data_IF_508313535211
#
_entry.id   IF_508313535211
#
_cell.length_a   1.000
_cell.length_b   1.000
_cell.length_c   1.000
_cell.angle_alpha   90.00
_cell.angle_beta   90.00
_cell.angle_gamma   90.00
#
_symmetry.space_group_name_H-M   'P 1'
#
loop_
_entity.id
_entity.type
_entity.pdbx_description
1 polymer ?
#
# COMPACT_ATOMS: atom_id res chain seq x y z
N UNK A 1 -15.07 72.30 3.98
CA UNK A 1 -16.26 71.82 3.58
C UNK A 1 -16.36 70.35 4.02
N UNK A 2 -16.42 69.66 4.85
CA UNK A 2 -17.64 69.33 5.89
C UNK A 2 -19.08 68.86 5.29
N UNK A 3 -18.97 67.74 5.92
CA UNK A 3 -19.91 66.41 6.15
C UNK A 3 -20.29 65.46 5.43
N UNK A 4 -19.74 63.90 5.41
CA UNK A 4 -21.63 63.05 5.89
C UNK A 4 -20.72 61.89 6.47
N UNK A 5 -20.94 61.90 7.76
CA UNK A 5 -20.65 60.78 8.40
C UNK A 5 -22.15 60.00 8.30
N UNK A 6 -22.10 58.78 8.15
CA UNK A 6 -23.03 57.86 7.90
C UNK A 6 -22.88 56.60 8.83
N UNK A 7 -23.60 56.43 9.73
CA UNK A 7 -23.41 55.03 11.07
C UNK A 7 -24.33 54.18 10.24
N UNK A 8 -23.42 53.09 9.82
CA UNK A 8 -23.56 52.02 9.61
C UNK A 8 -23.58 50.93 11.19
N UNK A 9 -24.46 50.70 11.74
CA UNK A 9 -24.99 49.84 12.75
C UNK A 9 -25.12 48.52 12.03
N UNK A 10 -23.72 47.87 12.01
CA UNK A 10 -24.31 46.38 11.84
C UNK A 10 -24.94 45.54 12.81
N UNK A 11 -26.18 44.94 12.91
CA UNK A 11 -26.76 44.07 13.75
C UNK A 11 -25.63 42.79 13.64
N UNK A 12 -25.18 42.38 14.71
CA UNK A 12 -24.44 41.80 15.06
C UNK A 12 -25.88 40.36 15.10
N UNK A 13 -26.11 39.36 13.99
CA UNK A 13 -27.36 38.49 14.10
C UNK A 13 -26.43 37.03 14.83
N UNK A 14 -26.37 37.41 15.97
CA UNK A 14 -25.79 35.46 16.87
C UNK A 14 -26.58 34.29 16.05
N UNK A 15 -25.49 34.02 15.30
CA UNK A 15 -26.24 32.81 15.34
C UNK A 15 -26.61 31.60 16.30
N UNK A 16 -27.71 31.25 16.58
CA UNK A 16 -28.35 30.22 17.23
C UNK A 16 -27.19 28.99 17.37
N UNK A 17 -26.65 28.79 18.62
CA UNK A 17 -25.70 27.78 18.55
C UNK A 17 -26.74 26.39 18.25
N UNK A 18 -27.81 25.81 18.25
CA UNK A 18 -28.63 24.39 18.56
C UNK A 18 -29.49 23.89 16.98
N UNK A 19 -28.24 24.19 16.47
CA UNK A 19 -28.94 23.04 15.01
C UNK A 19 -27.71 22.36 14.66
N UNK A 20 -26.81 21.29 15.29
CA UNK A 20 -26.27 20.62 15.08
C UNK A 20 -26.80 19.45 14.06
N UNK A 21 -26.98 19.13 13.17
CA UNK A 21 -27.84 18.65 11.82
C UNK A 21 -27.43 16.97 12.83
N UNK A 22 -28.74 16.34 12.92
CA UNK A 22 -29.27 14.80 13.27
C UNK A 22 -28.80 14.34 12.23
N UNK A 23 -28.28 14.18 10.87
CA UNK A 23 -27.20 13.35 10.01
C UNK A 23 -26.34 12.97 9.88
N UNK A 24 -25.52 13.29 11.17
CA UNK A 24 -24.47 12.86 11.26
C UNK A 24 -24.05 11.46 11.99
N UNK A 25 -24.87 11.33 12.49
CA UNK A 25 -24.89 9.90 13.12
C UNK A 25 -25.06 8.69 12.03
N UNK A 26 -26.18 8.20 11.34
CA UNK A 26 -26.16 7.41 10.56
C UNK A 26 -24.78 6.89 9.71
N UNK A 27 -24.12 8.34 9.70
CA UNK A 27 -22.73 8.14 8.21
C UNK A 27 -21.70 7.38 9.14
N UNK A 28 -21.69 7.93 10.55
CA UNK A 28 -20.61 7.42 11.16
C UNK A 28 -20.80 5.99 11.92
N UNK A 29 -22.44 5.59 12.16
CA UNK A 29 -22.28 3.93 12.21
C UNK A 29 -21.98 3.79 10.94
N UNK A 30 -22.66 3.45 9.83
CA UNK A 30 -22.04 2.80 8.37
C UNK A 30 -20.50 2.85 8.34
N UNK A 31 -19.65 3.92 9.05
CA UNK A 31 -18.41 4.25 8.53
C UNK A 31 -17.79 3.15 9.50
N UNK A 32 -18.31 2.99 11.08
CA UNK A 32 -18.28 2.16 12.18
C UNK A 32 -17.98 0.58 11.86
N UNK A 33 -19.45 0.52 11.04
CA UNK A 33 -19.57 -1.54 10.25
C UNK A 33 -18.35 -1.60 9.39
N UNK A 34 -18.04 -0.88 8.53
CA UNK A 34 -17.67 -0.79 6.87
C UNK A 34 -16.12 -0.82 7.42
N UNK A 35 -15.39 0.00 8.85
CA UNK A 35 -14.48 -0.53 9.61
C UNK A 35 -14.47 -1.72 10.15
N UNK A 36 -15.47 -2.48 10.89
CA UNK A 36 -15.58 -3.20 12.07
C UNK A 36 -15.27 -4.67 10.73
N UNK A 37 -15.96 -4.56 9.63
CA UNK A 37 -15.47 -5.66 8.54
C UNK A 37 -14.45 -5.68 8.15
N UNK A 38 -13.70 -4.36 7.79
CA UNK A 38 -12.21 -4.04 7.13
C UNK A 38 -11.42 -4.98 8.30
N UNK A 39 -11.76 -4.64 9.40
CA UNK A 39 -11.14 -4.86 10.46
C UNK A 39 -10.72 -6.51 10.57
N UNK A 40 -12.05 -6.53 10.70
CA UNK A 40 -12.06 -8.41 11.01
C UNK A 40 -11.78 -9.10 10.07
N UNK A 41 -12.00 -8.62 8.66
CA UNK A 41 -10.89 -9.43 7.65
C UNK A 41 -9.69 -9.45 7.52
N UNK A 42 -8.95 -8.62 8.17
CA UNK A 42 -7.67 -8.29 8.46
C UNK A 42 -6.99 -8.84 9.73
N UNK A 43 -7.86 -9.95 10.98
CA UNK A 43 -7.64 -10.44 11.98
C UNK A 43 -6.43 -11.58 11.34
N UNK A 44 -5.32 -11.35 12.15
CA UNK A 44 -4.07 -12.43 12.22
C UNK A 44 -4.71 -14.02 11.85
N UNK A 45 -3.98 -14.66 10.97
CA UNK A 45 -4.34 -16.30 10.81
C UNK A 45 -4.48 -17.14 12.15
N UNK A 46 -3.72 -16.63 12.92
CA UNK A 46 -3.56 -17.80 14.20
C UNK A 46 -4.66 -17.61 15.01
N UNK A 47 -5.86 -16.62 14.66
CA UNK A 47 -7.57 -16.57 15.23
C UNK A 47 -8.08 -17.74 14.61
N UNK A 48 -7.75 -18.18 13.34
CA UNK A 48 -8.48 -18.94 12.82
C UNK A 48 -8.11 -20.16 12.79
N UNK A 49 -7.20 -20.66 13.26
CA UNK A 49 -6.68 -22.14 12.97
C UNK A 49 -7.37 -23.15 13.44
N UNK A 50 -7.58 -24.11 12.85
CA UNK A 50 -8.94 -25.16 13.49
C UNK A 50 -8.28 -25.73 14.80
N UNK A 51 -9.45 -26.31 15.35
CA UNK A 51 -9.29 -26.61 16.76
C UNK A 51 -8.95 -25.86 17.91
N UNK A 52 -8.04 -24.97 17.47
CA UNK A 52 -7.63 -24.15 18.83
C UNK A 52 -7.59 -22.51 18.49
N UNK A 53 -8.04 -21.64 17.63
CA UNK A 53 -8.30 -20.82 16.92
C UNK A 53 -9.61 -20.20 17.60
N UNK A 54 -10.02 -19.04 18.43
CA UNK A 54 -11.24 -18.70 18.84
C UNK A 54 -12.34 -18.84 17.59
N UNK A 55 -11.76 -18.11 16.58
CA UNK A 55 -12.34 -17.85 15.48
C UNK A 55 -12.64 -19.26 14.57
N UNK A 56 -12.43 -20.29 14.97
CA UNK A 56 -12.37 -21.45 14.10
C UNK A 56 -13.42 -21.73 13.20
N UNK A 57 -14.70 -21.31 13.59
CA UNK A 57 -16.19 -21.39 13.03
C UNK A 57 -16.41 -20.75 11.51
N UNK A 58 -15.47 -19.75 11.21
CA UNK A 58 -15.37 -18.99 9.83
C UNK A 58 -14.07 -19.26 9.64
N UNK A 59 -13.08 -20.43 9.49
CA UNK A 59 -11.86 -20.85 9.06
C UNK A 59 -11.65 -20.27 7.42
N UNK A 60 -13.16 -20.62 6.96
CA UNK A 60 -13.28 -20.60 5.24
C UNK A 60 -13.01 -19.72 4.90
N UNK A 61 -13.33 -18.33 5.63
CA UNK A 61 -13.05 -16.69 5.05
C UNK A 61 -11.33 -16.55 5.09
N UNK A 62 -10.38 -17.20 5.43
CA UNK A 62 -8.79 -17.19 5.76
C UNK A 62 -8.39 -18.36 4.85
N UNK A 63 -6.85 -18.05 4.53
CA UNK A 63 -5.95 -19.14 3.85
C UNK A 63 -6.05 -20.23 4.92
N UNK A 64 -6.00 -21.59 4.17
CA UNK A 64 -5.73 -22.87 5.47
C UNK A 64 -4.39 -22.65 6.25
N UNK A 65 -4.22 -22.92 7.74
CA UNK A 65 -2.89 -22.74 7.83
C UNK A 65 -2.28 -23.78 7.67
N UNK A 66 -2.07 -24.74 6.76
CA UNK A 66 -1.28 -25.96 6.18
C UNK A 66 -1.05 -25.91 5.19
N UNK A 67 -1.85 -24.77 4.16
CA UNK A 67 -1.34 -24.23 3.21
C UNK A 67 -0.16 -22.72 3.40
N UNK A 68 -0.01 -22.57 5.02
CA UNK A 68 1.13 -21.25 5.31
C UNK A 68 1.96 -22.05 6.12
N UNK A 69 2.72 -23.04 5.37
CA UNK A 69 3.88 -23.72 5.95
C UNK A 69 4.60 -23.07 5.96
N UNK A 70 4.82 -21.58 6.74
CA UNK A 70 5.27 -20.50 6.14
C UNK A 70 6.17 -20.12 5.08
N UNK A 71 5.53 -19.34 4.04
CA UNK A 71 6.22 -18.65 2.84
C UNK A 71 7.89 -19.03 3.15
N UNK A 72 8.51 -18.50 1.65
CA UNK A 72 9.96 -18.50 1.48
C UNK A 72 10.15 -17.43 2.41
N UNK A 73 9.83 -16.84 2.03
CA UNK A 73 10.21 -14.62 2.69
C UNK A 73 9.58 -14.79 4.30
N UNK A 74 8.79 -15.58 4.51
CA UNK A 74 8.65 -15.54 6.26
C UNK A 74 9.78 -16.37 6.89
N UNK A 75 10.03 -16.97 6.63
CA UNK A 75 10.81 -18.22 7.33
C UNK A 75 12.64 -16.95 7.11
N UNK A 76 12.68 -16.68 5.98
CA UNK A 76 13.90 -15.74 5.88
C UNK A 76 13.76 -14.32 7.37
N UNK A 77 12.95 -13.53 7.13
CA UNK A 77 11.92 -12.76 8.13
C UNK A 77 12.55 -13.12 9.70
N UNK A 78 11.68 -14.31 9.83
CA UNK A 78 11.51 -14.95 11.28
C UNK A 78 13.18 -15.22 11.43
N UNK A 79 14.15 -15.83 10.58
CA UNK A 79 15.56 -16.15 10.79
C UNK A 79 16.00 -14.77 11.29
N UNK A 80 16.56 -13.89 10.33
CA UNK A 80 16.53 -12.41 11.13
C UNK A 80 16.19 -11.97 11.87
N UNK A 81 14.99 -11.78 12.52
CA UNK A 81 14.23 -11.38 13.60
C UNK A 81 15.10 -12.18 15.31
N UNK A 82 15.26 -13.97 14.67
CA UNK A 82 15.85 -14.28 15.64
C UNK A 82 17.56 -14.21 15.76
N UNK A 83 17.62 -13.54 14.68
CA UNK A 83 19.40 -13.64 14.93
C UNK A 83 19.40 -12.41 15.79
N UNK A 84 18.73 -11.56 15.43
CA UNK A 84 18.96 -9.89 16.21
C UNK A 84 18.54 -10.48 17.71
N UNK A 85 17.54 -10.72 18.47
CA UNK A 85 17.37 -11.77 19.44
C UNK A 85 18.40 -12.59 19.87
N UNK A 86 18.99 -12.85 19.26
CA UNK A 86 20.26 -14.05 19.86
C UNK A 86 21.85 -13.02 19.89
N UNK A 87 21.83 -12.17 19.20
CA UNK A 87 23.10 -11.56 18.82
C UNK A 87 23.24 -10.16 19.35
N UNK A 88 22.11 -9.61 19.84
CA UNK A 88 21.59 -8.22 20.09
C UNK A 88 21.63 -7.62 19.08
N UNK A 89 21.30 -6.31 18.79
CA UNK A 89 20.98 -5.32 17.58
C UNK A 89 21.95 -4.60 16.95
N UNK A 90 23.38 -4.11 18.37
CA UNK A 90 24.87 -4.32 17.38
C UNK A 90 25.31 -5.15 16.70
N UNK A 91 25.01 -6.40 16.33
CA UNK A 91 25.52 -7.15 15.82
C UNK A 91 24.61 -7.19 14.12
N UNK A 92 23.96 -6.33 14.00
CA UNK A 92 23.26 -6.42 12.46
C UNK A 92 24.55 -6.30 11.56
N UNK A 93 25.48 -5.55 11.35
CA UNK A 93 26.33 -5.76 10.11
C UNK A 93 27.15 -6.89 10.03
N UNK A 94 27.02 -7.97 11.16
CA UNK A 94 27.03 -9.32 10.91
C UNK A 94 26.03 -10.43 10.44
N UNK A 95 25.10 -10.13 10.99
CA UNK A 95 23.91 -10.60 10.00
C UNK A 95 23.91 -9.97 8.90
N UNK A 96 24.46 -9.78 7.88
CA UNK A 96 24.46 -8.71 6.62
C UNK A 96 25.58 -9.08 6.03
N UNK A 97 26.73 -9.48 6.78
CA UNK A 97 28.06 -10.23 6.33
C UNK A 97 27.72 -11.83 6.39
N UNK A 98 26.80 -12.02 6.67
CA UNK A 98 26.45 -13.35 7.03
C UNK A 98 25.40 -13.53 5.70
N UNK A 99 24.80 -12.67 5.13
CA UNK A 99 24.12 -13.08 4.26
C UNK A 99 24.69 -13.22 2.92
N UNK A 100 25.62 -11.99 2.80
CA UNK A 100 26.54 -11.82 1.74
C UNK A 100 27.45 -12.92 1.39
N UNK A 101 28.21 -13.85 2.52
CA UNK A 101 28.83 -14.92 2.17
C UNK A 101 27.68 -16.06 2.12
N UNK A 102 26.67 -16.10 2.53
CA UNK A 102 25.49 -17.18 2.39
C UNK A 102 24.97 -16.98 0.49
N UNK A 103 25.08 -15.68 0.41
CA UNK A 103 24.19 -15.58 -1.05
C UNK A 103 24.88 -16.22 -1.95
N UNK A 104 26.44 -15.61 -2.06
CA UNK A 104 27.65 -15.48 -2.89
C UNK A 104 27.58 -17.66 -3.06
N UNK A 105 27.12 -18.23 -2.32
CA UNK A 105 27.64 -19.52 -2.41
C UNK A 105 25.96 -20.61 -3.08
N UNK A 106 24.48 -19.50 -2.95
CA UNK A 106 23.76 -19.90 -3.19
C UNK A 106 23.33 -19.45 -4.92
N UNK A 107 22.59 -20.43 -5.80
CA UNK A 107 22.46 -20.14 -7.32
C UNK A 107 21.51 -18.98 -7.00
N UNK A 108 20.34 -18.86 -6.28
CA UNK A 108 19.16 -18.10 -6.41
C UNK A 108 19.08 -16.99 -5.71
N UNK A 109 18.65 -16.19 -5.50
CA UNK A 109 18.06 -14.82 -4.24
C UNK A 109 17.82 -15.31 -3.30
N UNK A 110 18.16 -14.67 -2.20
CA UNK A 110 17.25 -14.96 -0.56
C UNK A 110 17.13 -13.19 -0.46
N UNK A 111 16.49 -12.99 0.26
CA UNK A 111 15.64 -11.72 1.05
C UNK A 111 17.10 -10.86 1.15
N UNK A 112 17.60 -9.57 1.34
CA UNK A 112 18.38 -9.44 2.07
C UNK A 112 17.88 -9.19 3.40
N UNK A 113 18.80 -8.76 4.58
CA UNK A 113 18.44 -8.20 6.13
C UNK A 113 18.34 -6.57 5.82
N UNK A 114 18.61 -6.11 4.90
CA UNK A 114 18.42 -4.56 4.52
C UNK A 114 16.77 -4.44 4.76
N UNK A 115 15.89 -5.03 4.49
CA UNK A 115 14.82 -4.72 5.15
C UNK A 115 14.55 -4.56 6.64
N UNK A 116 15.02 -4.01 7.09
CA UNK A 116 15.49 -3.88 8.65
C UNK A 116 13.74 -3.10 9.34
N UNK A 117 13.71 -2.14 9.31
CA UNK A 117 11.38 -2.06 10.02
C UNK A 117 11.30 -3.00 10.17
N UNK A 118 10.82 -3.90 9.52
CA UNK A 118 9.99 -4.56 9.71
C UNK A 118 10.43 -5.85 10.66
N UNK A 119 11.63 -6.29 10.08
CA UNK A 119 12.35 -7.37 10.86
C UNK A 119 12.59 -7.15 12.37
N UNK A 120 12.84 -5.69 12.42
CA UNK A 120 12.87 -4.95 13.88
C UNK A 120 11.92 -5.21 14.61
N UNK A 121 10.76 -4.09 13.74
CA UNK A 121 9.87 -4.54 14.38
C UNK A 121 8.80 -6.26 14.59
N UNK A 122 9.38 -7.44 13.98
CA UNK A 122 8.68 -8.40 14.84
C UNK A 122 9.62 -8.94 15.77
N UNK A 123 11.24 -8.50 15.81
CA UNK A 123 11.72 -8.99 16.57
C UNK A 123 11.02 -7.84 18.31
N UNK A 124 10.99 -6.65 17.87
CA UNK A 124 10.79 -6.07 19.08
C UNK A 124 9.37 -6.72 19.61
N UNK A 125 8.34 -7.18 18.69
CA UNK A 125 7.19 -7.56 19.20
C UNK A 125 7.00 -8.31 20.33
N UNK A 126 8.36 -9.85 19.49
CA UNK A 126 8.14 -11.30 19.74
C UNK A 126 9.17 -10.73 21.43
N UNK A 127 9.70 -9.47 21.52
CA UNK A 127 10.90 -9.25 23.21
C UNK A 127 9.85 -8.91 24.10
N UNK A 128 8.74 -8.31 23.51
CA UNK A 128 7.69 -7.57 24.10
C UNK A 128 6.75 -8.05 24.97
N UNK A 129 5.99 -9.36 23.71
CA UNK A 129 5.02 -9.91 24.26
C UNK A 129 5.35 -11.58 24.31
N UNK A 130 6.39 -11.83 23.92
CA UNK A 130 6.87 -13.46 23.95
C UNK A 130 6.39 -14.49 23.07
N UNK A 131 5.80 -13.74 21.95
CA UNK A 131 5.04 -14.30 20.97
C UNK A 131 6.45 -14.99 19.76
N UNK A 132 5.88 -16.17 19.08
CA UNK A 132 7.23 -17.15 18.21
C UNK A 132 6.94 -15.45 17.24
N UNK A 133 8.46 -15.56 16.71
CA UNK A 133 8.62 -14.82 15.63
C UNK A 133 7.52 -14.23 14.13
N UNK A 134 7.69 -15.74 13.91
CA UNK A 134 6.68 -15.82 13.05
C UNK A 134 5.17 -15.24 13.36
N UNK A 135 4.53 -15.35 14.38
CA UNK A 135 2.99 -14.88 14.94
C UNK A 135 3.65 -13.17 15.32
N UNK A 136 4.87 -13.21 15.15
CA UNK A 136 5.26 -11.22 15.31
C UNK A 136 4.94 -10.98 13.78
N UNK A 137 5.34 -11.14 13.23
CA UNK A 137 5.10 -11.12 11.87
C UNK A 137 3.65 -11.24 11.23
N UNK A 138 2.93 -12.22 11.37
CA UNK A 138 1.52 -12.16 11.12
C UNK A 138 0.92 -10.95 11.53
N UNK A 139 0.96 -10.87 12.62
CA UNK A 139 0.42 -9.78 13.90
C UNK A 139 0.92 -8.80 12.77
N UNK A 140 2.15 -7.85 12.89
CA UNK A 140 2.60 -6.72 12.31
C UNK A 140 1.56 -6.85 10.81
N UNK A 141 1.66 -7.26 10.11
CA UNK A 141 1.40 -7.72 8.51
C UNK A 141 -0.26 -6.99 8.70
N UNK A 142 -1.28 -8.14 10.04
CA UNK A 142 -2.58 -7.65 10.29
C UNK A 142 -2.22 -6.28 10.91
N UNK A 143 -2.06 -5.78 11.63
CA UNK A 143 -1.84 -4.45 12.19
C UNK A 143 -1.50 -3.41 11.25
N UNK A 144 -0.42 -3.39 10.69
CA UNK A 144 -0.62 -2.22 9.45
C UNK A 144 -1.39 -2.47 8.44
N UNK A 145 -2.04 -3.40 7.59
CA UNK A 145 -2.77 -3.35 6.99
C UNK A 145 -4.00 -2.63 7.83
N UNK A 146 -4.40 -2.92 9.13
CA UNK A 146 -5.84 -2.28 9.71
C UNK A 146 -5.06 -0.95 9.48
N UNK A 147 -3.87 -0.14 9.76
CA UNK A 147 -3.80 0.78 9.42
C UNK A 147 -3.47 1.82 8.61
N UNK A 148 -3.20 0.92 7.69
CA UNK A 148 -3.50 1.23 6.28
C UNK A 148 -4.71 1.34 6.02
N UNK A 149 -5.93 0.93 6.52
CA UNK A 149 -7.40 0.94 5.87
C UNK A 149 -7.41 2.43 6.46
N UNK A 150 -7.43 2.25 7.95
CA UNK A 150 -7.95 3.69 8.89
C UNK A 150 -6.85 4.77 7.88
N UNK A 151 -5.38 4.90 7.47
CA UNK A 151 -4.81 6.02 6.75
C UNK A 151 -6.10 6.36 5.51
N UNK A 152 -6.36 5.45 5.08
CA UNK A 152 -7.24 5.46 3.99
C UNK A 152 -8.38 6.63 3.83
N UNK A 153 -9.25 5.58 5.31
CA UNK A 153 -10.21 6.45 5.50
C UNK A 153 -10.20 8.07 6.13
N UNK A 154 -8.94 8.04 6.73
CA UNK A 154 -8.79 10.03 7.17
C UNK A 154 -8.50 10.14 5.93
N UNK A 155 -7.42 9.95 5.39
CA UNK A 155 -7.14 10.47 3.86
C UNK A 155 -8.14 10.63 2.96
N UNK A 156 -9.11 9.60 2.48
CA UNK A 156 -10.51 9.79 1.65
C UNK A 156 -10.91 11.27 2.18
N UNK A 157 -10.95 11.32 3.66
CA UNK A 157 -12.14 12.50 4.40
C UNK A 157 -11.48 13.59 3.84
N UNK A 158 -10.44 13.92 3.73
CA UNK A 158 -9.56 15.32 3.81
C UNK A 158 -9.30 15.48 2.49
N UNK A 159 -10.18 14.49 1.22
CA UNK A 159 -9.99 15.27 -0.37
C UNK A 159 -11.41 16.08 0.11
N UNK A 160 -12.27 16.40 0.43
CA UNK A 160 -13.01 17.16 0.85
C UNK A 160 -14.40 17.09 -0.33
N UNK A 161 -15.22 15.81 -0.61
CA UNK A 161 -15.74 14.95 -1.30
C UNK A 161 -17.06 14.61 -0.93
N UNK A 162 -17.48 15.08 -0.82
CA UNK A 162 -19.23 14.29 -0.02
C UNK A 162 -18.70 12.59 -0.88
N UNK A 163 -19.35 11.67 0.15
CA UNK A 163 -19.09 10.19 -0.36
C UNK A 163 -17.66 9.31 -0.58
N UNK A 164 -16.57 10.25 -0.69
CA UNK A 164 -15.52 9.29 -0.94
C UNK A 164 -15.33 8.73 0.40
N UNK A 165 -14.98 9.74 1.63
CA UNK A 165 -15.05 8.79 3.02
C UNK A 165 -15.63 7.11 2.96
N UNK A 166 -17.06 7.40 2.99
CA UNK A 166 -17.49 5.86 2.65
C UNK A 166 -17.08 4.77 1.85
N UNK A 167 -17.15 6.04 0.61
CA UNK A 167 -17.27 4.59 -0.85
C UNK A 167 -15.64 4.29 -0.69
N UNK A 168 -14.34 4.80 -0.58
CA UNK A 168 -12.88 4.34 -0.83
C UNK A 168 -12.97 3.52 0.28
N UNK A 169 -12.88 3.62 1.89
CA UNK A 169 -13.01 2.65 2.89
C UNK A 169 -13.67 1.56 2.48
N UNK A 170 -15.14 1.37 2.09
CA UNK A 170 -15.73 0.55 1.38
C UNK A 170 -15.26 -0.37 0.35
N UNK A 171 -14.63 0.13 -0.46
CA UNK A 171 -13.55 -0.89 -1.59
C UNK A 171 -11.93 -1.06 -0.83
N UNK A 172 -11.57 -0.40 -0.14
CA UNK A 172 -10.13 -0.70 0.80
C UNK A 172 -10.51 -1.63 1.91
N UNK A 173 -11.54 -1.49 2.19
CA UNK A 173 -12.25 -2.99 2.97
C UNK A 173 -11.84 -4.37 3.01
N UNK A 174 -12.46 -4.11 1.74
CA UNK A 174 -12.33 -5.71 0.87
C UNK A 174 -11.70 -5.68 -0.29
N UNK A 175 -9.98 -5.08 -0.62
CA UNK A 175 -8.95 -5.06 -1.02
C UNK A 175 -8.23 -6.07 -1.23
N UNK A 176 -8.66 -6.91 -2.23
CA UNK A 176 -8.06 -8.46 -2.33
C UNK A 176 -6.73 -8.58 -1.81
N UNK A 177 -5.36 -7.74 -2.46
CA UNK A 177 -4.77 -7.46 -2.24
C UNK A 177 -3.81 -7.09 -0.75
N UNK A 178 -4.81 -6.54 -0.49
CA UNK A 178 -4.40 -5.64 1.15
C UNK A 178 -4.91 -6.92 1.96
N UNK A 179 -6.03 -7.67 1.70
CA UNK A 179 -6.78 -8.65 2.37
C UNK A 179 -5.36 -9.85 2.44
N UNK A 180 -4.92 -9.70 1.28
CA UNK A 180 -3.82 -11.47 0.91
C UNK A 180 -2.78 -10.60 1.93
N UNK A 181 -2.30 -9.66 1.71
CA UNK A 181 -1.06 -9.30 2.62
C UNK A 181 -1.21 -8.71 3.97
N UNK A 182 -2.81 -8.83 4.32
CA UNK A 182 -2.53 -8.88 6.16
C UNK A 182 -2.63 -10.53 6.29
N UNK A 183 -2.93 -11.28 5.63
CA UNK A 183 -2.76 -12.72 6.21
C UNK A 183 -1.57 -13.74 6.51
N UNK A 184 -0.28 -12.86 5.57
CA UNK A 184 1.25 -13.35 5.59
C UNK A 184 1.99 -12.37 6.24
N UNK A 185 3.11 -13.12 6.87
CA UNK A 185 4.19 -12.39 7.20
C UNK A 185 5.19 -11.96 6.23
N UNK A 186 4.37 -10.99 5.26
CA UNK A 186 4.81 -10.14 4.08
C UNK A 186 5.36 -8.79 4.23
N UNK A 187 6.00 -8.71 3.70
CA UNK A 187 6.60 -6.86 4.38
C UNK A 187 5.80 -5.33 3.16
N UNK A 188 5.01 -6.36 2.37
CA UNK A 188 4.43 -5.81 1.01
C UNK A 188 2.95 -4.65 1.56
N UNK A 189 2.62 -5.37 2.59
CA UNK A 189 1.28 -4.26 3.29
C UNK A 189 1.99 -3.56 4.42
N UNK A 190 3.44 -3.90 4.56
CA UNK A 190 3.79 -2.89 5.66
C UNK A 190 4.33 -1.36 4.98
N UNK A 191 5.25 -2.09 3.87
CA UNK A 191 6.06 -1.00 2.79
C UNK A 191 4.81 0.08 2.68
N UNK A 192 3.44 -0.68 2.35
CA UNK A 192 1.85 -0.11 1.47
C UNK A 192 1.51 1.29 2.76
N UNK A 193 1.58 0.69 3.71
CA UNK A 193 1.17 1.47 5.38
C UNK A 193 2.70 3.22 4.73
N UNK A 194 3.64 2.85 5.01
CA UNK A 194 4.96 4.11 5.08
C UNK A 194 4.31 4.85 3.83
N UNK A 195 4.30 3.89 2.43
CA UNK A 195 4.23 4.92 0.81
C UNK A 195 3.00 5.43 0.86
N UNK A 196 1.84 5.14 1.68
CA UNK A 196 0.43 5.53 1.79
C UNK A 196 0.76 6.91 3.17
N UNK A 197 0.99 6.98 3.80
CA UNK A 197 1.32 7.64 4.72
C UNK A 197 1.98 9.07 4.21
N UNK A 198 3.56 8.37 3.47
CA UNK A 198 4.59 9.47 2.76
C UNK A 198 3.28 10.52 1.17
N UNK A 199 2.51 9.37 0.85
CA UNK A 199 1.67 10.20 -0.47
C UNK A 199 0.30 10.98 0.63
N UNK A 200 0.16 10.91 1.27
CA UNK A 200 -0.75 11.69 1.95
C UNK A 200 -0.43 12.68 2.75
N UNK A 201 1.13 12.77 2.80
CA UNK A 201 1.88 13.63 3.78
C UNK A 201 2.16 14.84 2.53
N UNK A 202 2.63 14.40 1.78
CA UNK A 202 3.01 14.81 0.17
C UNK A 202 1.72 16.22 -0.33
N UNK A 203 0.63 15.32 0.02
CA UNK A 203 -0.66 15.98 -0.51
C UNK A 203 -1.07 16.83 0.36
N UNK A 204 -0.72 16.59 1.76
CA UNK A 204 -1.05 17.91 3.19
C UNK A 204 0.00 19.05 2.66
N UNK A 205 1.10 18.77 2.62
CA UNK A 205 1.79 19.73 2.39
C UNK A 205 2.06 20.68 1.52
N UNK A 206 1.57 20.35 0.24
CA UNK A 206 1.28 21.40 -1.13
C UNK A 206 -0.32 22.21 -0.70
N UNK A 207 -0.98 21.42 0.13
CA UNK A 207 -2.13 22.20 0.29
C UNK A 207 -1.86 23.51 2.00
N UNK A 208 -1.01 23.12 2.34
CA UNK A 208 -0.68 23.43 3.97
C UNK A 208 0.98 23.63 3.97
N UNK A 209 1.29 24.67 3.13
CA UNK A 209 2.56 24.75 3.37
C UNK A 209 3.85 25.38 4.46
N UNK A 210 2.52 25.74 5.22
CA UNK A 210 3.49 26.32 6.88
C UNK A 210 3.33 25.31 7.92
N UNK A 211 2.53 24.41 7.37
CA UNK A 211 1.92 23.49 8.80
C UNK A 211 3.16 22.16 8.48
N UNK A 212 4.57 22.45 9.28
CA UNK A 212 5.83 22.13 9.62
C UNK A 212 5.70 20.43 9.67
N UNK A 213 4.47 20.06 10.66
CA UNK A 213 3.89 18.81 11.05
C UNK A 213 4.04 17.75 10.22
N UNK A 214 3.37 18.44 8.82
CA UNK A 214 3.08 17.41 7.61
C UNK A 214 4.89 17.02 7.00
N UNK A 215 5.72 18.33 7.25
CA UNK A 215 6.85 18.29 6.51
C UNK A 215 7.35 17.04 7.47
N UNK A 216 7.45 17.18 8.95
CA UNK A 216 8.23 16.00 9.65
C UNK A 216 7.22 14.57 9.42
N UNK A 217 6.11 14.57 9.28
CA UNK A 217 5.27 13.46 8.64
C UNK A 217 5.87 12.89 7.74
N UNK A 218 6.39 13.62 5.94
CA UNK A 218 6.44 13.43 5.25
C UNK A 218 8.24 12.86 5.24
N UNK A 219 9.46 13.31 6.32
CA UNK A 219 10.35 12.94 6.52
C UNK A 219 10.37 11.44 7.00
N UNK A 220 9.90 11.48 7.40
CA UNK A 220 9.80 10.19 8.85
C UNK A 220 9.22 8.73 7.92
N UNK A 221 8.01 9.22 7.52
CA UNK A 221 7.47 8.33 6.26
C UNK A 221 8.34 7.91 5.16
N UNK A 222 9.01 9.04 4.40
CA UNK A 222 9.86 8.70 3.18
C UNK A 222 11.21 7.62 4.17
N UNK A 223 11.58 7.92 5.32
CA UNK A 223 12.66 7.47 5.82
C UNK A 223 12.13 6.40 6.25
N UNK A 224 10.97 5.78 6.79
CA UNK A 224 10.49 4.53 6.72
C UNK A 224 9.96 3.70 5.58
N UNK A 225 9.51 4.25 4.20
CA UNK A 225 9.80 3.24 2.95
C UNK A 225 10.95 2.98 3.19
N UNK A 226 12.15 3.54 2.96
CA UNK A 226 13.61 3.32 2.70
C UNK A 226 14.45 2.24 3.69
N UNK A 227 13.97 2.08 4.74
CA UNK A 227 14.45 1.16 5.80
C UNK A 227 13.53 0.14 5.82
N UNK A 228 12.58 0.09 5.11
CA UNK A 228 11.54 -1.00 4.86
C UNK A 228 11.41 -1.81 3.57
N UNK A 229 11.75 -1.08 2.19
CA UNK A 229 11.82 -1.73 1.35
C UNK A 229 12.74 -1.25 0.04
N UNK A 230 13.31 -1.79 -0.82
CA UNK A 230 14.20 -1.29 -1.98
C UNK A 230 12.50 -0.47 -2.97
N UNK A 231 11.66 -0.67 -2.84
CA UNK A 231 10.45 -0.02 -3.35
C UNK A 231 10.21 1.06 -3.52
N UNK A 232 11.03 1.71 -2.22
CA UNK A 232 11.08 3.18 -2.06
C UNK A 232 11.58 4.07 -2.73
N UNK A 233 12.06 3.52 -3.84
CA UNK A 233 12.38 4.28 -4.89
C UNK A 233 11.79 4.62 -6.12
N UNK A 234 10.45 3.78 -5.91
CA UNK A 234 9.91 3.83 -7.37
C UNK A 234 8.64 4.98 -6.64
N UNK A 235 8.59 4.80 -5.47
CA UNK A 235 7.60 5.73 -4.78
C UNK A 235 8.49 6.94 -4.42
N UNK A 236 9.35 7.41 -4.38
CA UNK A 236 10.65 8.71 -4.46
C UNK A 236 10.49 9.44 -5.73
N UNK A 237 10.56 8.80 -6.54
CA UNK A 237 10.59 9.46 -7.90
C UNK A 237 8.93 9.33 -8.74
N UNK A 238 8.14 8.88 -7.82
CA UNK A 238 6.30 9.30 -8.57
C UNK A 238 6.46 10.87 -7.70
N UNK A 239 6.97 10.72 -6.43
CA UNK A 239 6.82 12.05 -5.34
C UNK A 239 7.70 12.94 -6.33
N UNK A 240 8.85 12.97 -6.69
CA UNK A 240 9.35 13.91 -7.94
C UNK A 240 8.78 14.58 -8.91
N UNK A 241 7.98 13.28 -9.21
CA UNK A 241 7.08 13.70 -10.80
C UNK A 241 6.22 14.23 -10.40
N UNK A 242 5.13 14.11 -9.50
CA UNK A 242 4.25 14.61 -8.90
C UNK A 242 4.62 16.25 -8.35
N UNK A 243 5.66 16.55 -7.82
CA UNK A 243 6.40 17.98 -7.68
C UNK A 243 6.40 18.74 -8.58
N UNK A 244 7.44 18.14 -9.61
CA UNK A 244 7.76 18.73 -11.05
C UNK A 244 6.17 19.13 -12.11
N UNK A 245 4.87 18.09 -11.87
CA UNK A 245 3.96 18.38 -12.32
C UNK A 245 2.68 19.23 -11.64
N UNK A 246 3.49 19.52 -10.37
CA UNK A 246 2.63 20.64 -10.11
C UNK A 246 2.74 22.38 -10.70
N UNK A 247 4.00 22.29 -11.73
CA UNK A 247 3.93 23.51 -12.25
C UNK A 247 2.69 23.70 -13.26
N UNK A 248 2.34 22.68 -14.02
CA UNK A 248 1.37 22.83 -14.77
C UNK A 248 -0.25 22.27 -13.96
N UNK A 249 -0.11 21.26 -13.11
CA UNK A 249 -1.33 20.93 -12.06
C UNK A 249 -2.06 21.64 -11.67
N UNK A 250 -1.24 22.32 -10.90
CA UNK A 250 -1.51 23.06 -9.26
C UNK A 250 -1.58 22.29 -8.36
N UNK A 251 -1.43 21.34 -7.68
CA UNK A 251 -1.83 20.97 -6.45
C UNK A 251 -1.93 21.41 -5.63
N UNK A 252 -0.61 22.73 -5.36
CA UNK A 252 -0.65 23.25 -4.11
C UNK A 252 0.56 24.04 -4.01
N UNK A 253 1.32 24.14 -3.20
CA UNK A 253 2.52 24.88 -3.18
C UNK A 253 3.39 24.54 -3.04
N UNK A 254 4.37 24.24 -3.64
CA UNK A 254 5.65 23.87 -3.85
C UNK A 254 6.76 24.71 -3.03
N UNK A 255 7.32 24.45 -1.99
CA UNK A 255 8.02 25.10 -1.05
C UNK A 255 9.84 24.03 -0.76
N UNK A 256 10.71 25.14 -0.70
CA UNK A 256 12.22 24.92 -0.29
C UNK A 256 11.98 23.74 0.32
N UNK A 257 11.52 23.70 1.44
CA UNK A 257 11.26 22.79 2.43
C UNK A 257 10.48 21.61 2.06
N UNK A 258 9.71 21.69 1.28
CA UNK A 258 9.41 20.35 0.78
C UNK A 258 10.29 19.53 0.24
N UNK A 259 11.16 20.21 -1.15
CA UNK A 259 12.25 19.72 -2.01
C UNK A 259 13.09 19.54 -1.26
N UNK A 260 13.43 20.00 0.22
CA UNK A 260 14.55 19.50 0.97
C UNK A 260 14.35 18.20 1.40
N UNK A 261 13.47 18.14 2.31
CA UNK A 261 12.58 17.48 2.87
C UNK A 261 12.11 15.81 1.86
N UNK A 262 12.15 16.39 0.78
CA UNK A 262 11.60 15.02 -0.16
C UNK A 262 13.41 14.34 -0.01
N UNK A 263 14.37 15.01 -0.19
CA UNK A 263 15.66 14.26 -0.17
C UNK A 263 16.19 13.98 1.39
N UNK A 264 15.87 14.82 2.18
CA UNK A 264 16.87 14.56 3.41
C UNK A 264 15.98 13.06 4.09
N UNK A 265 14.66 12.93 3.79
CA UNK A 265 14.17 11.77 3.99
C UNK A 265 14.39 10.35 3.51
N UNK A 266 14.72 10.62 2.43
CA UNK A 266 15.34 9.14 1.85
C UNK A 266 16.44 8.81 2.29
N UNK A 267 17.25 10.40 2.04
CA UNK A 267 18.59 9.99 2.77
C UNK A 267 19.29 9.88 4.39
N UNK A 268 18.12 10.14 5.24
CA UNK A 268 18.09 9.41 6.47
C UNK A 268 17.81 8.15 6.41
N UNK A 269 17.04 7.19 5.84
CA UNK A 269 17.16 6.22 5.93
C UNK A 269 18.17 5.33 4.66
N UNK A 270 18.83 5.83 4.12
CA UNK A 270 20.21 5.34 3.65
C UNK A 270 21.28 5.54 4.46
N UNK A 271 21.21 6.59 4.89
CA UNK A 271 22.15 6.48 6.08
C UNK A 271 21.90 5.24 7.77
N UNK A 272 20.89 5.54 7.18
CA UNK A 272 20.52 4.19 8.65
C UNK A 272 20.35 3.05 7.90
N UNK A 273 20.54 3.06 6.85
CA UNK A 273 20.80 1.60 6.21
C UNK A 273 22.37 1.29 5.96
N UNK A 274 23.21 2.21 5.60
CA UNK A 274 24.85 2.11 5.57
C UNK A 274 25.69 2.02 7.08
N UNK A 275 24.63 2.53 8.04
CA UNK A 275 25.25 1.91 9.86
C UNK A 275 24.71 0.38 10.03
N UNK A 276 23.48 0.12 9.47
CA UNK A 276 23.38 -1.29 9.54
C UNK A 276 23.70 -2.26 9.00
N UNK A 277 24.27 -2.01 7.90
CA UNK A 277 25.18 -2.70 6.72
C UNK A 277 26.80 -2.68 7.39
N UNK A 278 26.85 -2.00 8.29
CA UNK A 278 28.18 -1.66 8.33
C UNK A 278 29.49 -1.38 7.58
N UNK A 279 28.57 -0.52 6.65
CA UNK A 279 29.37 0.12 5.56
C UNK A 279 29.08 0.41 3.98
N UNK A 280 29.39 1.00 3.08
CA UNK A 280 29.28 1.31 1.83
C UNK A 280 29.23 0.47 0.89
N UNK A 281 30.66 -0.60 1.44
CA UNK A 281 30.89 -1.71 0.31
C UNK A 281 29.62 -2.75 0.75
N UNK A 282 29.36 -2.84 2.20
CA UNK A 282 28.31 -4.45 2.61
C UNK A 282 26.91 -3.67 1.82
N UNK A 283 26.46 -2.58 1.90
CA UNK A 283 25.21 -2.07 1.08
C UNK A 283 25.27 -2.40 -0.46
N UNK A 284 26.52 -1.95 -0.79
CA UNK A 284 26.20 -1.87 -2.29
C UNK A 284 26.13 -3.49 -3.05
N UNK A 285 27.21 -4.09 -1.95
CA UNK A 285 27.54 -5.87 -2.54
C UNK A 285 25.79 -6.64 -1.86
N UNK A 286 25.30 -6.14 -0.52
CA UNK A 286 24.10 -6.68 -0.40
C UNK A 286 23.36 -6.72 -2.06
N UNK A 287 22.84 -5.55 -2.05
CA UNK A 287 21.98 -5.22 -3.38
C UNK A 287 22.16 -5.35 -4.74
N UNK A 288 23.47 -5.59 -4.92
CA UNK A 288 23.91 -6.70 -6.24
C UNK A 288 23.49 -7.90 -6.53
N UNK A 289 24.18 -8.59 -5.08
CA UNK A 289 24.07 -9.81 -4.97
C UNK A 289 22.72 -10.10 -4.96
N UNK A 290 21.43 -9.72 -4.41
CA UNK A 290 20.21 -9.70 -4.09
C UNK A 290 19.50 -9.56 -6.00
N UNK A 291 20.30 -8.21 -6.50
CA UNK A 291 19.59 -8.12 -7.89
C UNK A 291 19.94 -9.33 -8.62
N UNK A 292 21.27 -9.47 -9.18
CA UNK A 292 21.92 -10.18 -9.95
C UNK A 292 21.18 -12.01 -9.78
N UNK A 293 21.12 -12.24 -8.11
CA UNK A 293 21.05 -13.53 -8.65
C UNK A 293 19.39 -13.74 -8.61
N UNK A 294 18.29 -12.79 -8.32
CA UNK A 294 17.22 -12.73 -9.06
C UNK A 294 16.98 -13.38 -9.76
N UNK A 295 18.07 -12.76 -11.06
CA UNK A 295 17.49 -13.36 -12.71
C UNK A 295 17.85 -14.58 -12.63
N UNK A 296 18.24 -15.55 -11.69
CA UNK A 296 18.66 -17.38 -11.51
C UNK A 296 17.56 -18.01 -10.54
N UNK A 297 16.82 -17.14 -10.15
CA UNK A 297 15.63 -17.32 -9.50
C UNK A 297 14.45 -18.32 -9.52
N UNK A 298 14.10 -19.07 -10.13
CA UNK A 298 12.92 -19.73 -11.33
C UNK A 298 11.70 -19.46 -10.75
N UNK A 299 11.20 -19.01 -8.83
CA UNK A 299 10.16 -18.14 -8.85
C UNK A 299 9.97 -16.91 -9.18
N UNK A 300 11.11 -15.78 -9.42
CA UNK A 300 11.02 -14.72 -9.64
C UNK A 300 10.98 -14.53 -11.29
N UNK A 301 11.46 -15.50 -11.79
CA UNK A 301 10.99 -15.91 -13.58
C UNK A 301 9.56 -15.83 -13.58
N UNK A 302 8.98 -16.40 -13.00
CA UNK A 302 8.20 -17.53 -13.37
C UNK A 302 6.85 -16.37 -12.62
N UNK A 303 6.93 -16.06 -11.97
CA UNK A 303 6.04 -14.47 -11.48
C UNK A 303 6.30 -13.61 -11.29
N UNK A 304 7.58 -12.85 -12.17
CA UNK A 304 7.69 -11.65 -12.04
C UNK A 304 8.15 -10.97 -13.60
N UNK A 305 7.94 -12.32 -14.33
CA UNK A 305 8.55 -12.12 -16.11
C UNK A 305 7.03 -11.36 -16.97
N UNK A 306 7.44 -11.03 -18.08
CA UNK A 306 6.21 -10.80 -18.45
C UNK A 306 6.31 -9.05 -19.31
N UNK A 307 5.56 -8.92 -20.51
CA UNK A 307 5.17 -7.72 -21.17
C UNK A 307 4.86 -6.43 -20.03
N UNK A 308 5.01 -5.34 -20.67
CA UNK A 308 4.77 -3.87 -19.68
C UNK A 308 3.75 -4.02 -19.05
N UNK A 309 2.85 -4.61 -19.93
CA UNK A 309 1.62 -4.30 -19.67
C UNK A 309 0.91 -5.66 -18.40
N UNK A 310 1.70 -6.56 -17.90
CA UNK A 310 1.63 -7.91 -16.95
C UNK A 310 0.79 -7.35 -15.74
N UNK A 311 1.31 -6.01 -15.54
CA UNK A 311 0.26 -5.19 -13.77
C UNK A 311 -1.06 -4.78 -14.31
N UNK A 312 -1.52 -4.79 -15.82
CA UNK A 312 -2.84 -4.93 -15.92
C UNK A 312 -3.88 -5.96 -16.35
N UNK A 313 -3.17 -6.99 -16.70
CA UNK A 313 -3.30 -8.68 -16.65
C UNK A 313 -3.85 -9.06 -15.17
N UNK A 314 -2.51 -8.79 -14.37
CA UNK A 314 -2.53 -9.02 -13.19
C UNK A 314 -3.79 -8.37 -12.45
N UNK A 315 -3.98 -6.91 -12.29
CA UNK A 315 -5.16 -5.99 -11.94
C UNK A 315 -6.14 -6.11 -12.04
N UNK A 316 -6.78 -6.93 -13.57
CA UNK A 316 -7.45 -7.66 -14.37
C UNK A 316 -8.03 -8.92 -13.60
N UNK A 317 -7.16 -9.57 -13.31
CA UNK A 317 -7.89 -10.61 -12.57
C UNK A 317 -7.92 -10.58 -11.19
N UNK A 318 -7.48 -9.60 -10.29
CA UNK A 318 -7.27 -9.47 -9.11
C UNK A 318 -8.57 -8.19 -8.31
N UNK A 319 -8.69 -7.48 -9.33
CA UNK A 319 -9.49 -6.11 -9.19
C UNK A 319 -10.69 -5.55 -10.11
N UNK A 320 -10.98 -6.32 -11.41
CA UNK A 320 -11.08 -6.46 -12.72
C UNK A 320 -12.21 -5.02 -12.85
N UNK A 321 -13.18 -4.63 -12.04
CA UNK A 321 -14.18 -3.75 -12.16
C UNK A 321 -13.47 -2.41 -11.73
N UNK A 322 -12.91 -2.33 -10.68
CA UNK A 322 -12.03 -1.53 -10.19
C UNK A 322 -10.62 -0.81 -10.90
N UNK A 323 -10.14 -1.94 -11.28
CA UNK A 323 -8.89 -1.64 -12.57
C UNK A 323 -9.99 -0.80 -13.81
N UNK A 324 -11.29 -1.36 -14.45
CA UNK A 324 -11.81 -0.85 -15.87
C UNK A 324 -12.39 0.73 -15.21
N UNK A 325 -12.71 0.65 -14.22
CA UNK A 325 -13.55 2.32 -13.77
C UNK A 325 -11.99 3.11 -13.36
N UNK A 326 -11.01 2.76 -12.90
CA UNK A 326 -9.86 3.77 -12.88
C UNK A 326 -9.41 4.41 -13.84
N UNK A 327 -9.29 2.67 -15.16
CA UNK A 327 -8.89 3.47 -16.36
C UNK A 327 -9.93 4.90 -16.87
N UNK A 328 -11.06 4.02 -16.51
CA UNK A 328 -12.20 5.01 -17.47
C UNK A 328 -12.28 6.74 -16.65
N UNK A 329 -11.86 6.52 -15.31
CA UNK A 329 -11.45 7.75 -14.70
C UNK A 329 -10.25 8.31 -15.33
N UNK A 330 -9.58 8.21 -15.86
CA UNK A 330 -8.11 8.87 -16.02
C UNK A 330 -8.42 9.36 -17.76
N UNK A 331 -9.14 8.47 -18.49
CA UNK A 331 -9.69 8.76 -19.97
C UNK A 331 -10.38 9.97 -19.76
N UNK A 332 -11.04 10.42 -18.76
CA UNK A 332 -12.08 11.64 -18.34
C UNK A 332 -11.67 12.66 -17.46
N UNK A 333 -10.73 12.64 -17.25
CA UNK A 333 -10.01 13.51 -16.02
C UNK A 333 -10.33 15.09 -16.53
N UNK A 334 -10.53 15.68 -16.10
CA UNK A 334 -10.35 17.22 -16.63
C UNK A 334 -9.50 17.87 -15.54
N UNK A 335 -8.90 18.95 -16.27
CA UNK A 335 -7.84 19.58 -15.60
C UNK A 335 -7.97 20.08 -13.75
N UNK A 336 -9.24 20.58 -13.79
CA UNK A 336 -9.85 20.86 -12.64
C UNK A 336 -9.97 19.74 -11.57
N UNK A 337 -9.91 18.64 -12.02
CA UNK A 337 -9.86 17.64 -10.93
C UNK A 337 -8.57 17.24 -10.66
N UNK A 338 -7.86 17.77 -9.31
CA UNK A 338 -6.79 17.91 -8.68
C UNK A 338 -6.40 16.82 -7.93
N UNK A 339 -7.32 16.17 -7.55
CA UNK A 339 -7.53 14.66 -6.62
C UNK A 339 -6.89 13.26 -7.88
N UNK A 340 -7.88 13.41 -8.94
CA UNK A 340 -7.68 12.38 -9.76
C UNK A 340 -6.32 12.36 -10.45
N UNK A 341 -6.04 13.21 -11.21
CA UNK A 341 -4.53 13.88 -11.86
C UNK A 341 -3.48 13.30 -10.66
N UNK A 342 -3.63 13.52 -9.20
CA UNK A 342 -2.57 13.27 -8.10
C UNK A 342 -2.47 11.84 -8.00
N UNK A 343 -2.97 10.73 -8.41
CA UNK A 343 -3.67 10.00 -7.93
C UNK A 343 -3.60 9.26 -9.36
N UNK A 344 -3.38 9.42 -10.52
CA UNK A 344 -3.44 9.06 -11.73
C UNK A 344 -1.48 9.14 -12.05
N UNK A 345 -1.01 10.36 -11.44
CA UNK A 345 0.15 10.02 -11.63
C UNK A 345 1.00 9.40 -10.82
N UNK A 346 0.69 9.46 -9.62
CA UNK A 346 1.81 8.32 -8.45
C UNK A 346 2.13 6.78 -9.43
N UNK A 347 0.30 6.41 -9.62
CA UNK A 347 0.50 5.26 -10.47
C UNK A 347 1.10 5.52 -11.80
N UNK A 348 1.05 6.29 -12.80
CA UNK A 348 1.40 6.11 -13.98
C UNK A 348 2.93 6.04 -13.77
N UNK A 349 3.56 7.11 -12.90
CA UNK A 349 4.99 7.32 -12.76
C UNK A 349 5.71 6.40 -11.88
N UNK A 350 5.21 5.53 -11.08
CA UNK A 350 5.87 4.53 -10.17
C UNK A 350 5.28 3.17 -11.45
N UNK A 351 4.22 2.92 -12.35
CA UNK A 351 4.09 1.93 -13.06
C UNK A 351 5.15 2.06 -14.67
N UNK A 352 5.84 3.18 -14.65
CA UNK A 352 6.43 3.15 -15.72
C UNK A 352 8.12 2.82 -15.86
N UNK A 353 8.32 2.88 -14.32
CA UNK A 353 9.35 2.21 -14.27
C UNK A 353 9.36 0.59 -13.84
N UNK A 354 8.25 0.54 -12.77
CA UNK A 354 8.55 -1.05 -12.28
C UNK A 354 8.08 -2.23 -13.07
N UNK A 355 7.16 -1.37 -14.53
CA UNK A 355 6.75 -2.42 -15.45
C UNK A 355 8.28 -2.67 -16.70
N UNK A 356 9.13 -1.75 -16.34
CA UNK A 356 10.33 -2.35 -17.41
C UNK A 356 11.53 -2.96 -16.39
N UNK A 357 10.97 -3.53 -15.47
CA UNK A 357 11.99 -4.08 -14.28
C UNK A 357 11.69 -5.79 -14.43
N UNK A 358 12.44 -6.48 -15.21
CA UNK A 358 12.98 -7.71 -15.64
C UNK A 358 12.83 -8.71 -14.03
N UNK A 359 11.67 -9.82 -14.29
CA UNK A 359 11.84 -10.56 -13.37
C UNK A 359 11.39 -9.96 -11.86
N UNK A 360 10.71 -8.85 -12.01
CA UNK A 360 10.35 -8.19 -11.00
C UNK A 360 8.97 -7.32 -10.63
N UNK A 361 8.55 -8.20 -12.22
CA UNK A 361 7.04 -7.33 -12.25
C UNK A 361 5.54 -7.92 -11.51
N UNK A 362 6.36 -8.57 -9.70
CA UNK A 362 4.95 -9.20 -9.53
C UNK A 362 4.16 -8.27 -8.35
N UNK A 363 2.49 -8.74 -9.06
CA UNK A 363 1.73 -7.70 -8.11
C UNK A 363 1.57 -6.96 -6.67
N UNK A 364 2.10 -7.71 -5.60
CA UNK A 364 2.85 -7.48 -4.42
C UNK A 364 3.49 -6.32 -4.17
N UNK A 365 4.13 -6.06 -5.41
CA UNK A 365 5.10 -4.74 -5.35
C UNK A 365 4.22 -3.57 -5.67
N UNK A 366 3.11 -3.48 -6.24
CA UNK A 366 1.88 -2.95 -6.74
C UNK A 366 0.87 -2.48 -5.45
N UNK A 367 1.04 -3.04 -4.64
CA UNK A 367 0.19 -2.99 -3.19
C UNK A 367 -0.16 -1.75 -3.33
N UNK A 368 0.84 -0.77 -3.37
CA UNK A 368 0.65 0.55 -3.13
C UNK A 368 -0.57 1.30 -3.82
N UNK A 369 -0.67 0.78 -4.80
CA UNK A 369 -1.33 1.60 -5.71
C UNK A 369 -2.75 1.08 -5.44
N UNK A 370 -3.32 0.42 -4.49
CA UNK A 370 -4.59 -0.22 -4.02
C UNK A 370 -5.10 1.46 -3.82
N UNK A 371 -5.00 2.05 -3.11
CA UNK A 371 -5.79 3.03 -2.47
C UNK A 371 -6.10 4.14 -3.60
N UNK A 372 -4.81 4.56 -4.71
CA UNK A 372 -4.98 5.08 -5.86
C UNK A 372 -6.10 4.99 -6.65
N UNK A 373 -5.83 3.35 -7.04
CA UNK A 373 -7.17 2.82 -7.86
C UNK A 373 -8.57 3.09 -7.42
N UNK A 374 -8.58 2.82 -5.96
CA UNK A 374 -9.74 2.63 -5.33
C UNK A 374 -10.88 4.12 -5.33
N UNK A 375 -9.96 5.21 -5.64
CA UNK A 375 -10.10 6.67 -5.09
C UNK A 375 -10.29 7.04 -6.77
N UNK A 376 -9.55 6.69 -7.83
CA UNK A 376 -9.75 6.62 -9.57
C UNK A 376 -11.52 6.15 -9.70
N UNK A 377 -11.48 4.75 -9.37
CA UNK A 377 -12.60 4.13 -9.73
C UNK A 377 -14.08 4.51 -8.78
N UNK A 378 -13.74 5.12 -7.88
CA UNK A 378 -15.08 6.08 -6.87
C UNK A 378 -15.11 7.14 -8.04
N UNK A 379 -14.34 7.61 -7.94
CA UNK A 379 -14.45 8.91 -9.00
C UNK A 379 -15.29 8.86 -10.40
N UNK A 380 -14.92 7.59 -10.95
CA UNK A 380 -15.55 7.48 -11.96
C UNK A 380 -16.82 6.99 -12.01
N UNK A 381 -16.79 6.16 -10.65
CA UNK A 381 -18.96 6.11 -10.38
C UNK A 381 -19.43 6.99 -10.12
N UNK A 382 -19.03 7.85 -9.43
CA UNK A 382 -19.32 9.08 -8.68
C UNK A 382 -19.67 9.98 -10.24
N UNK A 383 -19.04 10.08 -11.05
CA UNK A 383 -19.33 10.66 -12.24
C UNK A 383 -20.26 10.40 -13.61
N UNK A 384 -20.04 8.99 -13.39
CA UNK A 384 -21.42 7.95 -14.08
C UNK A 384 -22.54 8.48 -13.70
N UNK A 385 -22.56 8.15 -12.42
CA UNK A 385 -23.62 8.46 -11.12
C UNK A 385 -25.09 9.65 -11.98
N UNK A 386 -23.79 10.82 -12.26
CA UNK A 386 -24.74 12.18 -12.50
C UNK A 386 -25.48 12.50 -14.00
N UNK A 387 -25.12 10.95 -14.70
CA UNK A 387 -26.07 10.56 -16.21
C UNK A 387 -27.47 10.08 -15.48
N UNK A 388 -27.77 9.64 -14.00
CA UNK A 388 -29.13 9.45 -13.79
C UNK A 388 -29.70 10.43 -12.10
N UNK A 389 -29.37 11.95 -12.30
CA UNK A 389 -29.80 12.21 -11.18
C UNK A 389 -30.81 11.80 -9.84
N UNK A 390 -32.23 11.34 -10.71
CA UNK A 390 -33.10 10.81 -9.78
C UNK A 390 -32.38 9.72 -8.81
N UNK A 391 -31.64 8.96 -9.31
CA UNK A 391 -31.17 7.76 -8.62
C UNK A 391 -29.89 7.90 -8.48
N UNK A 392 -29.12 8.81 -8.64
CA UNK A 392 -27.97 8.85 -8.45
C UNK A 392 -27.41 8.25 -7.10
N UNK A 393 -28.07 8.78 -5.68
CA UNK A 393 -27.60 7.75 -4.41
C UNK A 393 -27.50 6.55 -4.35
N UNK A 394 -28.67 6.00 -5.24
CA UNK A 394 -29.28 4.38 -5.31
C UNK A 394 -28.16 3.61 -6.08
N UNK A 395 -27.90 4.53 -7.05
CA UNK A 395 -26.79 3.83 -8.29
C UNK A 395 -25.14 3.67 -7.51
N UNK A 396 -24.78 4.98 -6.61
CA UNK A 396 -24.04 5.16 -5.90
C UNK A 396 -23.92 3.82 -4.78
N UNK A 397 -24.62 3.57 -4.01
CA UNK A 397 -24.56 2.90 -2.67
C UNK A 397 -24.84 1.65 -3.42
N UNK A 398 -25.57 0.94 -4.37
CA UNK A 398 -25.87 -0.39 -4.89
C UNK A 398 -24.44 -0.34 -5.79
N UNK A 399 -24.04 0.11 -6.59
CA UNK A 399 -22.58 -0.26 -7.75
C UNK A 399 -21.60 -0.43 -6.35
N UNK A 400 -21.78 0.43 -5.64
CA UNK A 400 -20.30 0.29 -4.83
C UNK A 400 -20.41 -0.76 -3.72
N UNK A 401 -21.45 -1.24 -3.59
CA UNK A 401 -21.83 -2.69 -2.70
C UNK A 401 -21.67 -4.15 -3.68
N UNK A 402 -22.20 -3.76 -5.19
CA UNK A 402 -21.78 -4.87 -5.72
C UNK A 402 -20.02 -4.98 -6.38
N UNK A 403 -19.14 -3.96 -5.99
CA UNK A 403 -18.16 -3.84 -6.11
C UNK A 403 -17.70 -4.56 -5.15
N UNK A 404 -17.81 -4.33 -3.73
CA UNK A 404 -17.13 -4.67 -2.12
C UNK A 404 -17.87 -6.11 -2.92
N UNK A 405 -18.71 -7.15 -2.95
CA UNK A 405 -18.96 -8.12 -3.13
C UNK A 405 -18.48 -8.38 -4.49
N UNK A 406 -17.70 -8.20 -5.51
CA UNK A 406 -17.06 -8.32 -6.30
C UNK A 406 -15.49 -8.56 -5.73
N UNK A 407 -15.17 -7.68 -5.44
CA UNK A 407 -13.40 -7.86 -4.10
C UNK A 407 -13.34 -8.76 -3.21
N UNK A 408 -14.37 -9.08 -2.49
CA UNK A 408 -14.59 -9.81 -1.61
C UNK A 408 -14.82 -11.21 -2.63
N UNK A 409 -15.06 -11.27 -3.21
CA UNK A 409 -14.81 -12.96 -4.31
C UNK A 409 -14.03 -13.31 -4.57
N UNK A 410 -13.62 -12.00 -5.12
CA UNK A 410 -11.88 -12.43 -6.03
C UNK A 410 -10.35 -12.70 -5.03
N UNK A 411 -11.20 -12.08 -3.62
CA UNK A 411 -10.56 -12.71 -2.30
C UNK A 411 -10.20 -13.81 -2.02
N UNK A 412 -11.64 -14.17 -1.93
CA UNK A 412 -11.91 -15.60 -1.52
C UNK A 412 -11.50 -16.67 -2.71
N UNK A 413 -11.45 -16.37 -3.63
CA UNK A 413 -10.89 -16.96 -5.28
C UNK A 413 -9.53 -17.03 -5.16
N UNK A 414 -8.54 -16.08 -5.04
CA UNK A 414 -7.36 -16.04 -5.65
C UNK A 414 -6.66 -16.30 -4.08
N UNK A 415 -6.89 -15.48 -2.73
CA UNK A 415 -5.96 -15.23 -1.76
C UNK A 415 -6.81 -16.61 -0.29
N UNK A 416 -7.71 -17.04 -0.40
CA UNK A 416 -8.31 -18.29 0.14
C UNK A 416 -8.00 -19.95 -0.53
N UNK A 417 -8.84 -20.03 -1.68
CA UNK A 417 -8.58 -20.92 -2.28
C UNK A 417 -7.60 -21.14 -3.13
N UNK A 418 -6.43 -19.97 -3.43
CA UNK A 418 -5.11 -20.48 -4.40
C UNK A 418 -4.21 -19.50 -4.20
N UNK A 419 -3.55 -19.88 -2.57
CA UNK A 419 -2.61 -19.33 -1.88
C UNK A 419 -1.53 -18.34 -3.02
N UNK A 420 -1.68 -18.89 -3.96
CA UNK A 420 -0.50 -18.14 -4.71
C UNK A 420 -1.29 -17.43 -5.97
N UNK A 421 -1.45 -16.81 -5.92
CA UNK A 421 -2.50 -16.34 -7.15
C UNK A 421 -1.44 -15.80 -8.18
N UNK A 422 -0.48 -15.73 -7.76
CA UNK A 422 0.75 -14.93 -9.05
C UNK A 422 0.95 -16.08 -9.40
N UNK A 423 1.14 -16.95 -9.26
CA UNK A 423 1.43 -18.53 -10.71
C UNK A 423 -0.17 -18.20 -11.30
N UNK A 424 -1.10 -17.95 -10.86
CA UNK A 424 -2.64 -18.15 -11.84
C UNK A 424 -2.38 -17.24 -13.02
N UNK A 425 -1.94 -15.44 -11.98
CA UNK A 425 -1.69 -14.63 -13.33
C UNK A 425 -0.83 -15.61 -14.94
N UNK A 426 0.34 -15.83 -14.03
CA UNK A 426 1.23 -16.37 -14.89
C UNK A 426 0.70 -17.26 -16.06
N UNK A 427 -0.18 -18.64 -15.54
CA UNK A 427 -0.67 -19.48 -16.07
C UNK A 427 -1.87 -19.10 -16.88
N UNK A 428 -2.31 -17.43 -16.65
CA UNK A 428 -3.39 -17.17 -17.55
C UNK A 428 -2.93 -16.66 -19.03
N UNK A 429 -1.88 -15.63 -18.48
CA UNK A 429 -0.93 -15.35 -19.80
C UNK A 429 0.04 -16.70 -20.29
N UNK A 430 0.29 -17.62 -19.82
CA UNK A 430 0.61 -18.68 -20.86
C UNK A 430 -0.87 -19.14 -21.79
N UNK A 431 -1.96 -19.30 -20.85
CA UNK A 431 -2.90 -19.45 -21.57
C UNK A 431 -3.60 -18.51 -23.02
N UNK A 432 -3.14 -17.20 -22.76
CA UNK A 432 -3.23 -16.62 -23.44
C UNK A 432 -2.57 -16.35 -24.63
N UNK A 433 -1.31 -16.89 -24.94
CA UNK A 433 -0.01 -17.16 -25.85
C UNK A 433 0.39 -15.64 -25.20
N UNK A 434 0.77 -15.00 -24.27
CA UNK A 434 1.72 -13.85 -23.88
C UNK A 434 2.43 -13.91 -23.59
N UNK A 435 2.87 -14.84 -22.72
CA UNK A 435 3.93 -15.57 -22.63
C UNK A 435 4.60 -17.01 -23.59
N UNK A 436 5.67 -16.65 -23.81
CA UNK A 436 6.14 -18.33 -24.50
C UNK A 436 6.84 -19.34 -23.46
N UNK A 437 6.98 -20.18 -23.01
CA UNK A 437 7.79 -20.97 -21.89
C UNK A 437 8.87 -21.01 -22.33
N UNK A 438 9.41 -21.00 -21.62
CA UNK A 438 11.06 -20.86 -21.75
C UNK A 438 11.50 -22.62 -21.54
N UNK A 439 11.78 -23.19 -22.62
CA UNK A 439 12.07 -24.52 -23.17
C UNK A 439 13.16 -25.16 -21.92
N UNK A 440 13.48 -24.33 -20.38
CA UNK A 440 14.29 -24.64 -19.73
C UNK A 440 13.39 -25.36 -18.50
N UNK A 441 12.13 -25.26 -18.63
CA UNK A 441 11.63 -25.51 -17.32
C UNK A 441 10.46 -26.75 -18.20
N UNK A 442 11.11 -27.84 -17.95
CA UNK A 442 10.35 -29.50 -18.37
C UNK A 442 9.59 -29.65 -16.84
N UNK A 443 8.52 -30.17 -16.32
CA UNK A 443 8.28 -30.32 -15.32
C UNK A 443 9.18 -31.59 -14.98
#
# INVERSE_FOLDING_TARGET
MLTALSTATSSLVLADPMSAPRLFKPRLIILAIILAIGVFLRLPPELFQPNTGPLHAIESLHPRPDDQKGGYDERLYEAYAKAIGTNGLTSYPDIVRAYIEKQKTLPGSILPPLRFLYIFLAYLYHTLFGAPERTALHYLSSVFSMLTLLLSTVFASRLGRSGYTLGVTALMAVAPTQLHMSQHGLIDGFFTFWAMLALWSLWENLRSPRDWRWLILYVFSLCGCVITKENAFFVWIAFIGIIVANRWLAFGVVTREMIIATVLGSLLGVVILLILAGGVGSLIETYTLSVSKNYTLDYAIQTGDGPWYRYLVDLLLVSPVVLLLAIGAVFTIRREQKVEWFFALFIAISYLIMCNIKYGMNLRYANMWDLPLRVLAFSQLLSLSRLFPRAQNWLIIGATSVLCLIEFHQYIVLAVHFPLYELATQHLMYALKLLKFSSQVQP
#
